data_IF_889984173161
#
_entry.id   IF_889984173161
#
_cell.length_a   1.000
_cell.length_b   1.000
_cell.length_c   1.000
_cell.angle_alpha   90.00
_cell.angle_beta   90.00
_cell.angle_gamma   90.00
#
_symmetry.space_group_name_H-M   'P 1'
#
loop_
_entity.id
_entity.type
_entity.pdbx_description
1 polymer ?
#
# COMPACT_ATOMS: atom_id res chain seq x y z
N UNK A 1 -15.14 -9.79 3.11
CA UNK A 1 -13.72 -8.76 3.14
C UNK A 1 -14.38 -7.33 2.31
N UNK A 2 -14.43 -6.07 3.39
CA UNK A 2 -14.39 -5.11 2.58
C UNK A 2 -13.49 -3.99 2.47
N UNK A 3 -13.12 -3.23 1.17
CA UNK A 3 -12.16 -2.71 0.41
C UNK A 3 -12.88 -1.18 0.81
N UNK A 4 -11.68 -0.36 1.63
CA UNK A 4 -11.77 1.02 1.60
C UNK A 4 -12.18 1.66 0.59
N UNK A 5 -13.01 2.73 -0.36
CA UNK A 5 -13.47 3.25 -1.02
C UNK A 5 -13.32 5.33 -1.13
N UNK A 6 -12.73 5.19 0.11
CA UNK A 6 -12.79 6.37 0.38
C UNK A 6 -10.91 6.86 0.96
N UNK A 7 -10.26 5.98 0.41
CA UNK A 7 -8.98 5.75 0.98
C UNK A 7 -7.70 6.20 0.05
N UNK A 8 -7.18 7.69 0.39
CA UNK A 8 -6.30 7.78 -0.33
C UNK A 8 -4.94 7.83 -0.74
N UNK A 9 -4.19 7.93 -1.26
CA UNK A 9 -2.88 7.33 -2.09
C UNK A 9 -1.76 7.78 -0.80
N UNK A 10 -2.15 8.78 -0.17
CA UNK A 10 -1.32 9.53 0.85
C UNK A 10 -1.31 8.64 2.21
N UNK A 11 -3.09 8.59 2.11
CA UNK A 11 -3.23 7.30 3.56
C UNK A 11 -2.79 6.10 3.45
N UNK A 12 -2.55 5.59 2.13
CA UNK A 12 -2.20 4.73 2.09
C UNK A 12 -0.79 4.17 2.22
N UNK A 13 0.02 5.36 1.70
CA UNK A 13 1.67 5.05 2.14
C UNK A 13 1.64 5.39 3.12
N UNK A 14 1.20 6.51 4.19
CA UNK A 14 1.63 6.67 5.41
C UNK A 14 1.23 5.10 6.29
N UNK A 15 0.12 4.46 6.12
CA UNK A 15 -0.17 3.41 6.85
C UNK A 15 0.80 2.10 6.32
N UNK A 16 1.22 2.21 5.33
CA UNK A 16 1.93 0.95 4.50
C UNK A 16 3.96 1.25 5.38
N UNK A 17 3.99 2.60 5.34
CA UNK A 17 4.93 2.89 6.28
C UNK A 17 5.29 2.81 7.93
N UNK A 18 4.06 3.52 8.46
CA UNK A 18 3.81 2.98 9.65
C UNK A 18 3.56 1.88 10.19
N UNK A 19 3.13 0.99 9.41
CA UNK A 19 2.30 -0.29 10.04
C UNK A 19 3.36 -1.25 9.43
N UNK A 20 3.64 -1.45 8.08
CA UNK A 20 4.39 -2.55 7.53
C UNK A 20 5.46 -2.31 7.13
N UNK A 21 6.54 -1.38 7.49
CA UNK A 21 7.77 -1.82 7.01
C UNK A 21 8.22 -0.99 5.76
N UNK A 22 7.59 -0.12 4.93
CA UNK A 22 7.45 0.41 3.37
C UNK A 22 8.16 1.88 3.97
N UNK A 23 9.26 2.55 3.06
CA UNK A 23 9.44 3.57 3.21
C UNK A 23 9.48 4.30 1.77
N UNK A 24 9.26 5.66 1.58
CA UNK A 24 9.35 6.27 0.55
C UNK A 24 10.63 6.27 0.08
N UNK A 25 10.96 5.50 -1.18
CA UNK A 25 12.17 5.76 -1.86
C UNK A 25 12.06 7.05 -2.95
N UNK A 26 11.14 7.66 -3.58
CA UNK A 26 10.77 9.07 -4.39
C UNK A 26 9.42 8.95 -4.79
N UNK A 27 9.57 10.36 -5.84
CA UNK A 27 8.14 9.98 -6.34
C UNK A 27 8.09 10.45 -7.63
N UNK A 28 7.19 9.58 -8.43
CA UNK A 28 7.96 10.00 -10.18
C UNK A 28 6.44 10.53 -10.25
N UNK A 29 6.00 12.16 -10.64
CA UNK A 29 4.39 12.61 -11.03
C UNK A 29 3.99 12.24 -10.06
N UNK A 30 2.53 11.62 -10.36
CA UNK A 30 1.58 11.38 -9.44
C UNK A 30 1.90 9.83 -8.74
N UNK A 31 2.70 9.03 -9.02
CA UNK A 31 3.19 7.76 -8.38
C UNK A 31 4.01 7.94 -7.25
N UNK A 32 4.00 7.55 -5.71
CA UNK A 32 5.07 7.30 -4.88
C UNK A 32 5.75 6.28 -4.69
N UNK A 33 7.11 6.05 -5.09
CA UNK A 33 7.52 4.60 -5.02
C UNK A 33 8.06 4.54 -3.69
N UNK A 34 7.19 3.04 -2.90
CA UNK A 34 7.72 2.80 -1.62
C UNK A 34 8.60 1.56 -1.94
N UNK A 35 9.51 1.06 -1.13
CA UNK A 35 9.83 0.11 -0.76
C UNK A 35 10.40 -0.21 0.69
N UNK A 36 10.39 -1.91 0.47
CA UNK A 36 10.56 -2.66 1.86
C UNK A 36 11.84 -3.42 1.48
N UNK A 37 12.57 -3.80 2.19
CA UNK A 37 13.98 -5.04 2.54
C UNK A 37 13.34 -6.11 3.23
N UNK A 38 11.96 -6.28 4.18
CA UNK A 38 11.96 -7.36 4.72
C UNK A 38 10.25 -7.63 4.37
N UNK A 39 10.73 -9.17 4.04
CA UNK A 39 11.27 -10.25 4.13
C UNK A 39 12.47 -9.82 3.42
N UNK A 40 12.47 -9.42 2.00
CA UNK A 40 12.97 -9.28 0.68
C UNK A 40 12.43 -7.76 0.19
N UNK A 41 13.29 -8.12 -0.21
CA UNK A 41 13.02 -6.42 -1.42
C UNK A 41 11.78 -6.26 -2.32
N UNK A 42 10.99 -5.20 -2.48
CA UNK A 42 10.20 -5.15 -2.90
C UNK A 42 10.02 -3.61 -3.31
N UNK A 43 9.31 -3.30 -4.45
CA UNK A 43 8.97 -2.16 -4.74
C UNK A 43 7.49 -2.38 -4.83
N UNK A 44 6.93 -0.75 -5.01
CA UNK A 44 5.54 0.02 -4.58
C UNK A 44 5.18 1.05 -5.60
N UNK A 45 4.85 1.21 -6.40
CA UNK A 45 4.29 2.40 -7.23
C UNK A 45 2.59 2.64 -6.54
N UNK A 46 2.87 3.32 -5.91
CA UNK A 46 1.21 4.29 -5.05
C UNK A 46 0.57 5.34 -5.81
N UNK A 47 -0.32 5.51 -7.10
CA UNK A 47 -1.18 6.55 -6.78
C UNK A 47 -1.36 7.46 -6.09
N UNK A 48 -0.95 8.98 -6.50
CA UNK A 48 -1.27 9.78 -5.31
C UNK A 48 -2.33 10.43 -5.73
N UNK A 49 -3.74 9.60 -5.55
CA UNK A 49 -5.39 9.81 -5.85
C UNK A 49 -5.46 10.19 -4.81
N UNK A 50 -7.09 10.70 -4.72
CA UNK A 50 -7.85 10.65 -4.01
C UNK A 50 -9.32 10.34 -4.57
N UNK A 51 -9.96 9.74 -4.46
CA UNK A 51 -9.15 8.34 -3.82
C UNK A 51 -8.66 7.35 -4.53
N UNK A 52 -8.23 6.62 -4.07
CA UNK A 52 -7.27 5.13 -4.61
C UNK A 52 -8.33 4.32 -5.45
N UNK A 53 -8.31 3.89 -6.55
CA UNK A 53 -9.48 3.07 -7.61
C UNK A 53 -9.31 1.85 -7.04
N UNK A 54 -10.47 1.43 -6.48
CA UNK A 54 -10.57 -0.31 -5.94
C UNK A 54 -10.17 -1.08 -6.25
N UNK A 55 -9.76 -1.06 -7.63
CA UNK A 55 -9.18 -2.56 -8.64
C UNK A 55 -7.72 -1.77 -7.98
N UNK A 56 -7.19 -0.86 -8.21
CA UNK A 56 -5.69 -0.54 -8.26
C UNK A 56 -5.87 -0.57 -6.49
N UNK A 57 -6.44 -0.71 -5.57
CA UNK A 57 -6.46 -0.56 -3.90
C UNK A 57 -6.39 -2.36 -4.16
N UNK A 58 -6.47 -3.00 -4.54
CA UNK A 58 -6.49 -4.62 -4.55
C UNK A 58 -5.84 -4.93 -5.00
N UNK A 59 -4.97 -4.34 -6.11
CA UNK A 59 -3.48 -5.00 -6.62
C UNK A 59 -2.49 -4.93 -5.47
N UNK A 60 -2.44 -3.58 -4.86
CA UNK A 60 -1.50 -3.48 -3.92
C UNK A 60 -1.34 -4.35 -2.44
N UNK A 61 -2.95 -4.37 -2.39
CA UNK A 61 -3.30 -5.29 -1.12
C UNK A 61 -2.61 -6.40 -1.30
N UNK A 62 -2.81 -7.10 -2.52
CA UNK A 62 -2.95 -8.39 -2.56
C UNK A 62 -1.08 -8.56 -2.85
N UNK A 63 -0.64 -7.39 -3.60
CA UNK A 63 0.97 -7.59 -3.60
C UNK A 63 1.52 -7.40 -2.23
N UNK A 64 1.17 -6.67 -1.49
CA UNK A 64 1.90 -6.36 0.08
C UNK A 64 1.54 -7.81 1.13
N UNK A 65 -0.02 -8.15 0.57
CA UNK A 65 -0.12 -9.52 1.53
C UNK A 65 0.48 -11.04 0.89
N UNK A 66 1.11 -11.14 0.14
CA UNK A 66 1.91 -11.93 -0.32
C UNK A 66 3.25 -11.73 0.23
N UNK A 67 4.18 -10.23 -0.12
CA UNK A 67 5.48 -10.09 0.33
C UNK A 67 5.60 -10.16 1.60
N UNK A 68 4.87 -10.18 2.71
CA UNK A 68 4.46 -9.82 3.82
C UNK A 68 4.30 -10.95 4.34
N UNK A 69 3.31 -11.88 3.94
CA UNK A 69 3.25 -12.95 4.30
C UNK A 69 1.86 -12.94 5.09
N UNK A 70 1.11 -12.25 5.11
CA UNK A 70 -0.19 -11.65 6.13
C UNK A 70 -1.07 -11.78 5.30
N UNK A 71 -2.49 -12.25 6.15
CA UNK A 71 -4.00 -11.93 5.40
C UNK A 71 -4.07 -11.26 4.87
N UNK A 72 -4.65 -10.63 3.68
CA UNK A 72 -5.33 -9.90 3.59
C UNK A 72 -6.33 -8.79 4.72
N UNK A 73 -7.18 -9.82 5.02
CA UNK A 73 -8.03 -8.78 6.27
C UNK A 73 -7.04 -8.15 7.21
N UNK A 74 -5.87 -8.82 7.55
CA UNK A 74 -5.24 -8.29 8.68
C UNK A 74 -4.11 -6.58 8.12
N UNK A 75 -4.13 -6.61 7.13
CA UNK A 75 -3.81 -5.77 6.22
C UNK A 75 -4.72 -4.60 5.81
N UNK A 76 -6.03 -5.33 5.78
CA UNK A 76 -7.70 -4.34 5.74
C UNK A 76 -8.07 -3.73 7.03
N UNK A 77 -7.53 -4.28 8.28
CA UNK A 77 -7.84 -3.77 9.34
C UNK A 77 -6.90 -2.47 10.14
N UNK A 78 -5.74 -2.59 9.40
CA UNK A 78 -4.75 -1.49 9.75
C UNK A 78 -5.43 0.07 8.82
N UNK A 79 -6.00 0.04 7.66
CA UNK A 79 -6.35 0.96 6.75
C UNK A 79 -7.44 1.74 7.09
N UNK A 80 -8.20 1.39 8.37
CA UNK A 80 -9.13 2.14 8.54
C UNK A 80 -8.95 3.11 9.24
#
# INVERSE_FOLDING_TARGET
MKIPRDLSGAQLVKVLCRDWGYRVAHQEGSHIILQTEEPAHQRLSIPNHNPVRVGTLNSIIRAVSRHKGVERQELLDTLR
#
